data_IF_021224218228
#
_entry.id   IF_021224218228
#
_cell.length_a   1.000
_cell.length_b   1.000
_cell.length_c   1.000
_cell.angle_alpha   90.00
_cell.angle_beta   90.00
_cell.angle_gamma   90.00
#
_symmetry.space_group_name_H-M   'P 1'
#
loop_
_entity.id
_entity.type
_entity.pdbx_description
1 polymer ?
#
# COMPACT_ATOMS: atom_id res chain seq x y z
N UNK A 1 16.49 14.39 -19.82
CA UNK A 1 15.95 14.10 -18.16
C UNK A 1 15.98 12.77 -18.22
N UNK A 2 16.32 11.63 -17.28
CA UNK A 2 15.85 10.03 -17.54
C UNK A 2 14.38 10.49 -17.03
N UNK A 3 13.71 10.02 -17.63
CA UNK A 3 12.51 9.55 -17.18
C UNK A 3 12.80 8.25 -16.48
N UNK A 4 11.66 8.45 -15.14
CA UNK A 4 12.25 6.90 -14.48
C UNK A 4 10.92 6.02 -14.80
N UNK A 5 11.16 5.06 -15.49
CA UNK A 5 10.32 3.67 -15.71
C UNK A 5 10.45 3.55 -14.44
N UNK A 6 9.13 3.05 -13.74
CA UNK A 6 8.51 2.08 -12.77
C UNK A 6 9.57 1.38 -11.97
N UNK A 7 9.96 1.51 -11.12
CA UNK A 7 11.26 1.33 -10.26
C UNK A 7 10.75 0.25 -8.64
N UNK A 8 11.63 -0.54 -8.68
CA UNK A 8 11.53 -1.56 -7.53
C UNK A 8 11.03 -1.13 -6.30
N UNK A 9 9.66 -1.33 -5.20
CA UNK A 9 9.65 -1.24 -4.35
C UNK A 9 10.95 -1.41 -2.90
N UNK A 10 11.24 -2.84 -3.48
CA UNK A 10 12.96 -2.80 -2.86
C UNK A 10 13.33 -2.04 -2.30
N UNK A 11 14.17 -1.28 -3.14
CA UNK A 11 14.85 -0.28 -2.75
C UNK A 11 14.09 0.74 -1.35
N UNK A 12 13.00 1.42 -1.98
CA UNK A 12 12.28 1.92 -1.32
C UNK A 12 12.56 2.01 0.04
N UNK A 13 11.76 0.51 0.38
CA UNK A 13 11.05 -0.03 1.24
C UNK A 13 12.51 -0.15 2.60
N UNK A 14 13.42 -1.00 1.88
CA UNK A 14 14.56 -1.15 2.47
C UNK A 14 15.51 0.19 3.46
N UNK A 15 15.12 0.87 2.15
CA UNK A 15 15.89 2.43 2.73
C UNK A 15 14.79 3.18 3.96
N UNK A 16 13.87 2.96 3.96
CA UNK A 16 12.70 3.52 4.46
C UNK A 16 12.92 3.11 6.16
N UNK A 17 13.06 1.39 6.32
CA UNK A 17 13.57 0.88 7.82
C UNK A 17 14.75 1.26 8.12
N UNK A 18 15.53 1.30 7.27
CA UNK A 18 17.20 1.56 7.83
C UNK A 18 17.21 2.94 8.49
N UNK A 19 16.51 4.17 7.71
CA UNK A 19 16.22 5.58 8.33
C UNK A 19 15.28 5.85 8.64
N UNK A 20 14.60 4.98 9.43
CA UNK A 20 12.81 5.36 10.13
C UNK A 20 11.99 6.03 9.58
N UNK A 21 11.64 6.24 8.52
CA UNK A 21 10.86 6.35 8.27
C UNK A 21 10.04 5.49 7.02
N UNK A 22 8.58 5.92 6.51
CA UNK A 22 7.55 4.69 5.69
C UNK A 22 6.90 5.31 4.58
N UNK A 23 7.21 4.51 3.47
CA UNK A 23 6.75 4.65 1.69
C UNK A 23 5.17 4.58 2.03
N UNK A 24 4.68 5.39 1.55
CA UNK A 24 3.60 5.50 1.77
C UNK A 24 3.10 4.68 0.29
N UNK A 25 2.17 3.24 0.23
CA UNK A 25 1.19 2.66 -0.48
C UNK A 25 -0.30 2.97 -0.78
N UNK A 26 -0.44 4.04 -1.62
CA UNK A 26 -1.55 4.28 -1.82
C UNK A 26 -2.23 3.40 -2.99
N UNK A 27 -3.37 2.99 -2.57
CA UNK A 27 -4.65 2.31 -3.76
C UNK A 27 -5.17 3.53 -4.35
N UNK A 28 -5.16 3.14 -5.81
CA UNK A 28 -5.99 3.91 -6.74
C UNK A 28 -6.58 2.59 -7.46
N UNK A 29 -7.83 3.44 -8.06
CA UNK A 29 -9.03 2.82 -9.36
C UNK A 29 -9.58 3.31 -10.42
N UNK A 30 -8.30 4.92 -10.93
CA UNK A 30 -8.82 5.26 -11.57
C UNK A 30 -7.73 6.19 -11.97
N UNK A 31 -8.06 7.31 -13.29
CA UNK A 31 -6.90 8.10 -13.76
C UNK A 31 -6.58 9.34 -12.41
N UNK A 32 -7.80 9.82 -11.96
CA UNK A 32 -7.51 10.82 -11.46
C UNK A 32 -7.14 10.95 -9.86
N UNK A 33 -6.83 9.36 -9.33
CA UNK A 33 -6.93 9.29 -8.20
C UNK A 33 -5.04 8.86 -8.19
N UNK A 34 -4.65 8.24 -9.34
CA UNK A 34 -3.52 8.02 -9.76
C UNK A 34 -2.73 9.25 -10.02
N UNK A 35 -3.21 10.27 -10.58
CA UNK A 35 -2.63 11.70 -11.09
C UNK A 35 -2.45 12.53 -9.45
N UNK A 36 -3.08 12.08 -8.51
CA UNK A 36 -3.64 12.94 -7.57
C UNK A 36 -2.40 12.56 -6.39
N UNK A 37 -1.66 11.20 -6.29
CA UNK A 37 -0.85 10.47 -5.60
C UNK A 37 0.41 10.81 -6.17
N UNK A 38 0.91 10.44 -7.61
CA UNK A 38 1.87 11.16 -8.05
C UNK A 38 2.10 12.23 -7.74
N UNK A 39 0.92 13.73 -7.94
CA UNK A 39 1.47 15.24 -7.71
C UNK A 39 1.36 15.08 -6.62
N UNK A 40 1.10 15.10 -5.01
CA UNK A 40 1.66 14.81 -3.83
C UNK A 40 3.18 14.39 -3.55
N UNK A 41 3.51 13.83 -4.29
CA UNK A 41 4.63 12.77 -3.88
C UNK A 41 5.54 13.72 -4.70
N UNK A 42 5.34 13.83 -6.03
CA UNK A 42 6.29 14.80 -6.75
C UNK A 42 6.43 16.46 -5.67
N UNK A 43 5.16 16.77 -5.84
CA UNK A 43 5.22 18.11 -4.61
C UNK A 43 6.50 18.19 -2.92
N UNK A 44 6.36 16.78 -2.85
CA UNK A 44 6.92 15.97 -1.52
C UNK A 44 8.40 15.57 -1.46
N UNK A 45 8.74 15.49 -2.55
CA UNK A 45 9.87 14.88 -3.40
C UNK A 45 10.31 13.38 -2.81
N UNK A 46 8.92 12.23 -2.91
CA UNK A 46 8.91 11.77 -1.86
C UNK A 46 9.01 10.36 -3.00
N UNK A 47 9.51 8.75 -3.00
CA UNK A 47 9.08 8.17 -3.21
C UNK A 47 7.93 7.24 -2.87
N UNK A 48 7.24 6.75 -3.82
CA UNK A 48 5.68 6.41 -3.80
C UNK A 48 5.75 4.82 -4.29
N UNK A 49 4.42 4.42 -3.42
CA UNK A 49 3.66 3.22 -4.33
C UNK A 49 2.61 3.00 -4.66
N UNK A 50 2.25 2.75 -5.99
CA UNK A 50 0.72 3.09 -6.18
C UNK A 50 0.40 1.37 -6.16
N UNK A 51 -1.04 1.19 -5.52
CA UNK A 51 -1.52 -0.21 -5.28
C UNK A 51 -2.68 -0.31 -6.10
N UNK A 52 -2.61 -1.42 -6.72
CA UNK A 52 -4.09 -1.83 -7.04
C UNK A 52 -4.71 -2.66 -6.46
N UNK A 53 -6.21 -3.09 -6.10
CA UNK A 53 -6.34 -4.70 -5.53
C UNK A 53 -7.42 -4.99 -6.42
N UNK A 54 -6.81 -6.15 -6.09
CA UNK A 54 -8.35 -6.89 -6.55
C UNK A 54 -9.74 -6.73 -7.03
N UNK A 55 -10.48 -6.06 -6.62
CA UNK A 55 -11.25 -5.24 -6.35
C UNK A 55 -11.30 -4.24 -7.72
N UNK A 56 -10.40 -2.98 -7.64
CA UNK A 56 -9.63 -1.90 -8.84
C UNK A 56 -9.51 -2.90 -9.74
N UNK A 57 -8.69 -3.80 -10.14
CA UNK A 57 -8.49 -4.94 -11.39
C UNK A 57 -10.09 -5.33 -12.19
N UNK A 58 -10.74 -5.89 -10.79
CA UNK A 58 -11.89 -5.95 -11.53
C UNK A 58 -12.49 -5.00 -11.95
N UNK A 59 -12.50 -3.91 -11.65
CA UNK A 59 -13.37 -2.57 -11.74
C UNK A 59 -12.91 -1.62 -13.19
N UNK A 60 -11.84 -1.53 -13.09
CA UNK A 60 -10.72 -0.66 -14.27
C UNK A 60 -10.16 -1.49 -15.36
N UNK A 61 -9.96 -2.77 -15.23
CA UNK A 61 -8.96 -3.64 -15.74
C UNK A 61 -7.72 -3.88 -15.66
N UNK A 62 -7.27 -4.78 -15.62
CA UNK A 62 -5.46 -4.97 -14.72
C UNK A 62 -4.67 -4.19 -15.82
N UNK A 63 -4.96 -4.64 -17.28
CA UNK A 63 -3.99 -3.74 -18.27
C UNK A 63 -4.36 -2.31 -18.17
N UNK A 64 -5.52 -1.90 -18.12
CA UNK A 64 -5.88 -0.34 -18.09
C UNK A 64 -5.06 0.51 -16.95
N UNK A 65 -5.59 0.18 -15.71
CA UNK A 65 -4.49 0.63 -14.85
C UNK A 65 -3.32 0.12 -14.37
N UNK A 66 -2.64 -0.40 -14.76
CA UNK A 66 -0.97 -0.85 -15.03
C UNK A 66 -0.83 0.40 -16.48
N UNK A 67 -1.49 0.54 -16.99
CA UNK A 67 -1.26 1.39 -18.62
C UNK A 67 -1.61 2.53 -17.87
N UNK A 68 -2.14 3.02 -17.08
CA UNK A 68 -2.80 4.35 -16.37
C UNK A 68 -1.10 4.53 -15.65
N UNK A 69 -0.70 3.95 -14.79
CA UNK A 69 0.22 4.31 -14.02
C UNK A 69 1.21 4.19 -14.48
N UNK A 70 1.63 3.22 -15.33
CA UNK A 70 3.09 3.27 -15.97
C UNK A 70 3.53 4.71 -16.68
N UNK A 71 2.31 4.95 -17.73
CA UNK A 71 2.45 6.36 -18.07
C UNK A 71 2.16 7.67 -17.51
N UNK A 72 1.68 7.64 -16.00
CA UNK A 72 1.68 8.75 -15.45
C UNK A 72 3.32 8.60 -14.50
N UNK A 73 3.79 7.70 -14.17
CA UNK A 73 4.88 7.36 -13.52
C UNK A 73 6.01 7.74 -14.90
N UNK A 74 5.98 7.56 -15.73
CA UNK A 74 7.14 7.97 -16.70
C UNK A 74 6.87 9.15 -16.95
N UNK A 75 6.02 10.49 -16.58
CA UNK A 75 6.05 11.83 -16.51
C UNK A 75 6.56 12.44 -15.34
N UNK A 76 6.98 11.78 -14.24
CA UNK A 76 7.27 12.31 -12.78
C UNK A 76 8.97 11.82 -12.89
N UNK A 77 9.95 12.98 -12.19
CA UNK A 77 11.09 12.66 -11.85
C UNK A 77 10.86 11.66 -10.37
N UNK A 78 10.01 11.43 -10.01
CA UNK A 78 10.13 10.55 -8.40
C UNK A 78 10.53 8.80 -9.14
N UNK A 79 11.05 8.26 -7.95
CA UNK A 79 10.68 6.88 -8.01
C UNK A 79 9.26 6.50 -7.90
N UNK A 80 8.78 5.27 -8.54
CA UNK A 80 6.77 5.12 -9.08
C UNK A 80 7.38 3.67 -8.72
N UNK A 81 6.80 2.91 -7.63
CA UNK A 81 6.71 1.29 -8.16
C UNK A 81 4.95 1.26 -8.02
N UNK A 82 5.02 0.25 -8.77
CA UNK A 82 3.48 -0.35 -9.32
C UNK A 82 3.28 -2.16 -8.06
N UNK A 83 2.31 -2.08 -7.78
CA UNK A 83 2.17 -2.79 -6.92
C UNK A 83 0.86 -3.75 -6.66
N UNK A 84 0.76 -5.02 -6.74
CA UNK A 84 -0.58 -5.87 -6.18
C UNK A 84 -0.75 -5.97 -5.06
N UNK A 85 -1.87 -5.19 -4.60
CA UNK A 85 -2.07 -5.62 -3.24
C UNK A 85 -3.17 -6.81 -2.89
N UNK A 86 -3.16 -7.11 -1.86
CA UNK A 86 -3.95 -8.84 -1.40
C UNK A 86 -4.10 -9.43 -2.26
N UNK A 87 -3.11 -9.69 -3.46
CA UNK A 87 -3.34 -11.35 -4.41
C UNK A 87 -3.45 -12.48 -3.30
N UNK A 88 -4.89 -12.51 -4.15
CA UNK A 88 -5.22 -14.45 -3.33
C UNK A 88 -5.09 -15.37 -4.06
N UNK A 89 -4.86 -15.24 -5.14
CA UNK A 89 -4.21 -16.41 -6.37
C UNK A 89 -3.02 -16.14 -6.81
N UNK A 90 -2.28 -17.21 -7.03
CA UNK A 90 -1.20 -17.07 -8.09
C UNK A 90 -1.10 -16.73 -8.93
N UNK A 91 -2.21 -17.04 -9.95
CA UNK A 91 -2.80 -16.61 -11.37
C UNK A 91 -2.63 -15.19 -11.29
N UNK A 92 -3.51 -14.85 -10.44
CA UNK A 92 -3.00 -13.24 -10.52
C UNK A 92 -1.75 -12.15 -10.36
N UNK A 93 -1.17 -12.63 -9.03
CA UNK A 93 0.50 -12.27 -9.06
C UNK A 93 1.08 -12.78 -10.52
N UNK A 94 0.65 -14.14 -10.92
CA UNK A 94 1.51 -14.44 -12.75
C UNK A 94 1.02 -13.39 -13.20
N UNK A 95 0.14 -12.85 -13.27
CA UNK A 95 -0.79 -11.77 -14.49
C UNK A 95 -0.17 -10.50 -14.12
N UNK A 96 -0.19 -9.96 -12.78
CA UNK A 96 0.63 -8.64 -12.84
C UNK A 96 1.85 -8.69 -13.27
N UNK A 97 3.01 -9.65 -12.74
CA UNK A 97 4.26 -9.72 -13.07
C UNK A 97 4.40 -9.56 -14.85
N UNK A 98 3.71 -10.52 -15.26
CA UNK A 98 3.41 -10.77 -16.90
C UNK A 98 3.26 -8.98 -17.59
N UNK A 99 2.75 -8.29 -17.04
CA UNK A 99 1.97 -6.69 -17.25
C UNK A 99 3.04 -5.80 -17.13
N UNK A 100 4.22 -6.33 -16.47
CA UNK A 100 5.28 -5.34 -15.86
C UNK A 100 4.97 -4.90 -14.25
N UNK A 101 4.22 -5.33 -13.18
CA UNK A 101 4.10 -5.07 -12.08
C UNK A 101 5.78 -4.69 -11.19
N UNK A 102 6.03 -3.92 -10.38
CA UNK A 102 7.20 -3.93 -10.06
C UNK A 102 7.75 -4.26 -8.17
N UNK A 103 6.17 -4.72 -7.99
CA UNK A 103 6.06 -4.76 -6.65
C UNK A 103 4.46 -5.95 -6.75
N UNK A 104 4.69 -7.20 -5.73
CA UNK A 104 3.35 -7.55 -5.42
C UNK A 104 3.61 -8.37 -4.10
N UNK A 105 2.35 -8.20 -3.65
CA UNK A 105 1.77 -9.31 -2.65
C UNK A 105 0.78 -10.43 -2.79
N UNK A 106 1.21 -11.16 -2.00
CA UNK A 106 0.15 -12.68 -1.73
C UNK A 106 -0.04 -12.80 -0.93
N UNK A 107 -1.63 -12.48 -0.48
CA UNK A 107 -2.39 -12.71 0.94
C UNK A 107 -2.99 -13.89 1.07
N UNK A 108 -2.11 -14.76 1.34
CA UNK A 108 -2.48 -16.23 2.06
C UNK A 108 -3.38 -16.34 3.81
N UNK A 109 -3.16 -14.81 3.74
CA UNK A 109 -3.19 -14.71 5.60
C UNK A 109 -5.20 -15.48 5.71
N UNK A 110 -5.96 -15.45 5.00
CA UNK A 110 -6.79 -16.41 5.49
C UNK A 110 -7.05 -18.08 5.69
N UNK A 111 -6.03 -18.42 4.87
CA UNK A 111 -5.62 -19.93 5.37
C UNK A 111 -4.76 -20.04 6.36
N UNK A 112 -5.19 -21.55 6.80
CA UNK A 112 -4.14 -21.85 7.81
C UNK A 112 -2.70 -22.09 7.53
N UNK A 113 -1.78 -21.66 8.61
CA UNK A 113 -0.40 -21.42 8.35
C UNK A 113 0.37 -22.01 7.17
N UNK A 114 0.47 -23.22 7.24
CA UNK A 114 1.20 -24.06 6.65
C UNK A 114 0.56 -24.19 5.33
N UNK A 115 -0.60 -23.52 4.85
CA UNK A 115 -1.26 -23.74 3.39
C UNK A 115 -0.68 -22.38 2.76
N UNK A 116 -1.07 -21.33 3.90
CA UNK A 116 -0.11 -19.78 3.99
C UNK A 116 1.35 -19.48 3.35
N UNK A 117 2.25 -20.44 3.99
CA UNK A 117 3.68 -20.89 3.95
C UNK A 117 3.79 -21.35 2.55
N UNK A 118 3.09 -22.41 2.18
CA UNK A 118 3.69 -22.96 0.65
C UNK A 118 2.96 -21.80 -0.94
N UNK A 119 1.94 -21.30 -0.27
CA UNK A 119 1.54 -20.49 -1.15
C UNK A 119 2.14 -18.90 -1.46
N UNK A 120 2.44 -18.71 -0.37
CA UNK A 120 3.63 -17.16 -0.02
C UNK A 120 4.72 -17.84 -0.94
N UNK A 121 5.49 -19.18 -0.36
CA UNK A 121 6.70 -19.36 -1.19
C UNK A 121 6.57 -19.36 -2.78
N UNK A 122 5.55 -19.87 -3.17
CA UNK A 122 5.15 -20.04 -4.45
C UNK A 122 5.25 -18.44 -5.23
N UNK A 123 4.18 -17.56 -4.63
CA UNK A 123 4.51 -16.08 -5.24
C UNK A 123 6.00 -15.57 -5.32
N UNK A 124 6.42 -15.37 -3.98
CA UNK A 124 7.75 -15.37 -3.59
C UNK A 124 8.13 -15.84 -4.62
N UNK A 125 8.90 -17.27 -5.48
CA UNK A 125 9.78 -17.82 -6.46
C UNK A 125 9.21 -17.12 -7.55
N UNK A 126 7.79 -16.78 -8.35
CA UNK A 126 7.39 -16.38 -9.29
C UNK A 126 7.82 -14.81 -9.20
N UNK A 127 7.43 -14.07 -8.33
CA UNK A 127 8.31 -12.90 -8.34
C UNK A 127 9.23 -12.67 -8.29
N UNK A 128 10.26 -13.34 -7.75
CA UNK A 128 12.25 -13.45 -7.98
C UNK A 128 12.49 -13.72 -9.01
N UNK A 129 11.81 -14.76 -10.14
CA UNK A 129 12.71 -15.00 -11.40
C UNK A 129 11.96 -13.54 -12.28
N UNK A 130 11.20 -12.41 -12.20
CA UNK A 130 10.83 -11.37 -12.81
C UNK A 130 12.07 -10.50 -12.09
N UNK A 131 12.45 -10.34 -10.93
CA UNK A 131 13.48 -9.63 -10.08
C UNK A 131 12.29 -8.81 -9.30
N UNK A 132 11.01 -9.25 -8.72
CA UNK A 132 10.27 -8.38 -8.37
C UNK A 132 10.23 -8.77 -6.82
N UNK A 133 10.12 -7.69 -6.38
CA UNK A 133 9.80 -8.30 -4.34
C UNK A 133 8.27 -8.42 -4.49
N UNK A 134 8.25 -9.73 -2.86
CA UNK A 134 7.01 -10.72 -2.87
C UNK A 134 6.77 -9.70 -1.22
N UNK A 135 5.40 -9.29 -0.91
CA UNK A 135 5.20 -9.00 0.43
C UNK A 135 4.33 -10.26 0.74
N UNK A 136 4.37 -10.61 2.17
CA UNK A 136 3.23 -12.00 2.79
C UNK A 136 2.68 -11.29 3.44
N UNK A 137 1.25 -12.00 4.27
CA UNK A 137 0.91 -11.63 5.54
C UNK A 137 0.94 -12.61 6.46
N UNK A 138 1.00 -12.17 7.83
CA UNK A 138 0.74 -13.15 8.86
C UNK A 138 0.46 -12.69 9.96
N UNK A 139 -0.89 -13.54 10.20
CA UNK A 139 -2.15 -12.59 11.06
C UNK A 139 -3.40 -12.68 9.95
N UNK A 140 -4.67 -11.99 10.50
CA UNK A 140 -5.20 -11.30 9.30
C UNK A 140 -5.75 -10.24 9.47
N UNK A 141 -6.18 -9.10 8.99
CA UNK A 141 -7.30 -8.05 9.26
C UNK A 141 -8.71 -8.44 9.71
N UNK A 142 -9.09 -7.87 10.69
CA UNK A 142 -10.84 -8.17 10.12
C UNK A 142 -10.99 -6.95 9.68
N UNK A 143 -11.94 -7.78 9.09
CA UNK A 143 -13.32 -6.96 8.08
C UNK A 143 -14.26 -6.35 8.77
N UNK A 144 -14.51 -4.78 8.92
CA UNK A 144 -16.08 -4.31 10.13
C UNK A 144 -16.87 -5.23 9.58
N UNK A 145 -17.73 -5.76 11.06
CA UNK A 145 -19.14 -6.34 10.82
C UNK A 145 -18.86 -8.09 10.77
N UNK A 146 -17.59 -8.88 9.98
CA UNK A 146 -17.69 -10.04 9.81
C UNK A 146 -16.68 -11.07 9.70
N UNK A 147 -15.61 -10.64 10.29
CA UNK A 147 -14.23 -11.80 10.86
C UNK A 147 -13.72 -10.68 11.69
N UNK A 148 -13.31 -11.19 13.16
CA UNK A 148 -12.45 -10.64 14.15
C UNK A 148 -10.86 -11.01 13.70
N UNK A 149 -10.30 -9.58 13.57
CA UNK A 149 -9.07 -9.26 13.48
C UNK A 149 -8.31 -10.79 14.26
N UNK A 150 -7.25 -11.16 13.49
CA UNK A 150 -6.10 -12.00 14.03
C UNK A 150 -4.54 -11.53 14.05
N UNK A 151 -4.28 -11.08 14.87
CA UNK A 151 -2.95 -10.28 15.49
C UNK A 151 -1.78 -11.19 15.37
N UNK A 152 -1.10 -11.13 14.78
CA UNK A 152 0.40 -11.59 14.24
C UNK A 152 0.84 -12.52 15.22
N UNK A 153 1.05 -14.02 15.30
CA UNK A 153 1.57 -14.71 16.31
C UNK A 153 3.34 -14.50 16.24
N UNK A 154 3.98 -13.87 17.18
CA UNK A 154 5.63 -13.43 16.87
C UNK A 154 6.31 -15.30 16.98
N UNK A 155 5.70 -15.91 17.19
CA UNK A 155 6.32 -17.03 17.07
C UNK A 155 6.34 -17.60 16.13
N UNK A 156 5.24 -17.46 15.19
CA UNK A 156 5.38 -18.05 13.68
C UNK A 156 6.16 -17.05 12.68
N UNK A 157 6.58 -15.85 13.69
CA UNK A 157 7.45 -14.95 11.93
C UNK A 157 8.55 -15.61 11.55
N UNK A 158 9.37 -15.95 12.40
CA UNK A 158 11.10 -16.66 12.17
C UNK A 158 10.60 -17.60 10.91
N UNK A 159 9.96 -18.46 11.16
CA UNK A 159 9.16 -19.40 9.87
C UNK A 159 8.79 -19.33 9.15
N UNK A 160 7.92 -18.41 9.56
CA UNK A 160 7.19 -17.93 7.85
C UNK A 160 8.45 -17.29 6.89
N UNK A 161 8.58 -16.11 7.84
CA UNK A 161 9.92 -15.23 6.42
C UNK A 161 10.93 -15.85 6.00
N UNK A 162 10.97 -17.25 6.80
CA UNK A 162 12.57 -17.59 6.07
C UNK A 162 12.00 -19.23 5.71
N UNK A 163 10.96 -19.75 5.69
CA UNK A 163 10.33 -20.93 4.42
C UNK A 163 9.95 -19.99 3.03
N UNK A 164 9.37 -18.72 3.57
CA UNK A 164 8.82 -17.89 2.01
C UNK A 164 9.53 -17.35 1.42
N UNK A 165 10.53 -16.40 2.26
CA UNK A 165 11.32 -15.46 1.64
C UNK A 165 11.12 -14.38 1.26
N UNK A 166 9.70 -14.18 1.60
CA UNK A 166 9.49 -12.97 1.25
C UNK A 166 9.90 -11.44 1.65
N UNK A 167 9.59 -10.44 0.97
CA UNK A 167 10.73 -9.27 0.98
C UNK A 167 10.44 -8.62 1.68
N UNK A 168 9.16 -8.37 2.54
CA UNK A 168 8.26 -7.67 3.08
C UNK A 168 7.12 -8.28 3.91
N UNK A 169 6.90 -8.25 5.43
CA UNK A 169 5.81 -9.04 5.96
C UNK A 169 4.72 -7.44 6.63
N UNK A 170 3.76 -7.84 5.61
CA UNK A 170 2.48 -6.97 6.30
C UNK A 170 2.07 -7.80 7.63
N UNK A 171 1.76 -7.32 8.67
CA UNK A 171 1.28 -7.85 10.20
C UNK A 171 0.10 -6.93 10.72
N UNK A 172 -0.77 -7.90 11.37
CA UNK A 172 -1.68 -7.36 12.23
C UNK A 172 -1.63 -7.11 13.28
N UNK A 173 -1.50 -6.00 14.08
CA UNK A 173 -1.52 -5.57 15.08
C UNK A 173 -2.52 -4.74 15.47
N UNK A 174 -3.51 -5.01 15.10
CA UNK A 174 -5.03 -3.99 15.75
C UNK A 174 -5.45 -3.40 15.05
N UNK A 175 -4.41 -3.08 14.06
CA UNK A 175 -5.57 -2.13 12.63
C UNK A 175 -6.46 -2.77 11.76
N UNK A 176 -7.63 -2.24 11.59
CA UNK A 176 -8.70 -2.88 10.96
C UNK A 176 -8.76 -2.32 9.27
N UNK A 177 -9.62 -2.76 8.55
CA UNK A 177 -9.72 -2.19 7.01
C UNK A 177 -11.15 -1.59 6.97
N UNK A 178 -11.17 0.12 6.84
CA UNK A 178 -12.14 0.48 6.54
C UNK A 178 -12.42 1.66 7.30
N UNK A 179 -13.55 2.23 8.20
CA UNK A 179 -13.80 3.92 8.67
C UNK A 179 -14.59 2.73 9.63
N UNK A 180 -13.91 2.91 11.23
CA UNK A 180 -14.44 2.29 12.18
C UNK A 180 -13.99 2.55 13.71
N UNK A 181 -13.93 1.83 14.59
CA UNK A 181 -13.21 2.34 15.70
C UNK A 181 -11.88 0.78 15.58
N UNK A 182 -10.92 1.75 15.17
CA UNK A 182 -9.51 0.84 15.01
C UNK A 182 -8.95 0.91 16.88
N UNK A 183 -8.65 -0.66 17.16
CA UNK A 183 -8.05 -0.61 18.70
C UNK A 183 -6.93 0.21 18.80
N UNK A 184 -6.27 0.29 19.14
CA UNK A 184 -5.40 0.98 19.58
C UNK A 184 -3.68 -0.01 18.91
N UNK A 185 -2.81 0.49 18.35
CA UNK A 185 -1.84 -0.51 18.15
C UNK A 185 -1.18 -0.92 18.94
N UNK A 186 -0.88 -2.38 19.27
CA UNK A 186 -0.21 -3.24 19.93
C UNK A 186 0.90 -2.83 19.67
N UNK A 187 1.88 -1.42 20.08
CA UNK A 187 3.17 -1.41 19.78
C UNK A 187 4.44 -2.40 20.87
N UNK A 188 3.95 -3.03 21.68
CA UNK A 188 4.66 -3.75 22.17
C UNK A 188 4.61 -5.10 21.42
N UNK A 189 3.44 -5.56 20.57
CA UNK A 189 3.49 -6.85 19.89
C UNK A 189 4.76 -6.58 18.19
N UNK A 190 4.20 -5.28 18.20
CA UNK A 190 4.97 -4.80 16.74
C UNK A 190 6.59 -4.85 17.19
N UNK A 191 6.84 -3.98 18.37
CA UNK A 191 8.62 -4.27 19.00
C UNK A 191 8.89 -6.07 18.92
N UNK A 192 7.94 -7.02 19.42
CA UNK A 192 9.03 -8.05 19.47
C UNK A 192 8.84 -8.75 17.67
N UNK A 193 7.70 -8.48 17.21
CA UNK A 193 8.12 -9.14 15.70
C UNK A 193 9.31 -8.55 14.31
N UNK A 194 9.60 -6.58 15.10
CA UNK A 194 10.49 -6.40 14.75
C UNK A 194 11.95 -6.59 14.95
N UNK A 195 11.77 -7.55 16.25
CA UNK A 195 12.96 -8.05 16.84
C UNK A 195 12.95 -9.56 15.63
N UNK A 196 12.52 -10.24 15.22
CA UNK A 196 12.50 -11.05 15.21
C UNK A 196 12.25 -11.36 13.08
N UNK A 197 11.71 -10.49 12.96
CA UNK A 197 11.46 -10.74 11.61
C UNK A 197 12.56 -10.84 10.21
N UNK A 198 13.66 -10.18 10.75
CA UNK A 198 14.86 -9.11 9.34
C UNK A 198 14.72 -8.80 8.50
N UNK A 199 12.72 -8.82 7.85
CA UNK A 199 12.75 -8.06 7.27
C UNK A 199 11.95 -6.61 7.33
N UNK A 200 11.50 -5.69 6.30
CA UNK A 200 10.62 -4.79 6.69
C UNK A 200 9.08 -5.06 6.80
N UNK A 201 8.22 -3.76 7.87
CA UNK A 201 7.28 -4.41 8.08
C UNK A 201 6.29 -3.52 7.46
N UNK A 202 5.28 -4.08 7.65
CA UNK A 202 4.11 -3.16 6.53
C UNK A 202 2.59 -3.13 6.93
N UNK A 203 2.43 -1.84 7.17
CA UNK A 203 1.32 -1.64 8.10
C UNK A 203 -0.10 -1.34 7.01
N UNK A 204 -0.63 -2.33 7.06
CA UNK A 204 -1.99 -2.01 6.66
C UNK A 204 -3.46 -1.55 7.61
N UNK A 205 -4.36 -1.26 7.04
CA UNK A 205 -5.92 -0.65 7.55
C UNK A 205 -4.99 0.92 8.47
N UNK A 206 -4.26 1.37 8.01
CA UNK A 206 -3.78 2.74 8.86
C UNK A 206 -5.00 3.95 8.76
N UNK A 207 -6.14 3.46 7.63
CA UNK A 207 -6.97 4.68 7.62
C UNK A 207 -8.04 4.95 9.32
N UNK A 208 -7.80 6.10 9.30
CA UNK A 208 -8.09 6.30 10.94
C UNK A 208 -7.62 5.87 12.08
N UNK A 209 -6.31 5.29 12.09
CA UNK A 209 -5.63 5.19 13.15
C UNK A 209 -4.67 6.37 13.56
N UNK A 210 -4.62 7.07 14.84
CA UNK A 210 -3.97 7.88 15.32
C UNK A 210 -2.64 8.40 14.67
N UNK A 211 -2.63 9.67 14.03
CA UNK A 211 -0.88 9.81 13.88
C UNK A 211 0.46 10.06 14.92
N UNK A 212 -0.03 9.99 16.49
CA UNK A 212 1.06 9.33 16.86
C UNK A 212 1.22 7.83 17.06
N UNK A 213 0.17 7.21 16.91
CA UNK A 213 0.68 5.61 16.79
C UNK A 213 1.57 5.21 15.50
N UNK A 214 0.62 6.01 14.18
CA UNK A 214 1.52 5.85 13.34
C UNK A 214 3.58 6.21 13.10
N UNK A 215 3.42 7.19 13.83
CA UNK A 215 5.05 7.74 14.23
C UNK A 215 6.16 6.77 15.07
N UNK A 216 4.31 6.21 16.23
CA UNK A 216 5.05 4.87 16.76
C UNK A 216 5.94 3.69 16.57
N UNK A 217 4.37 3.28 15.48
CA UNK A 217 4.79 1.86 14.16
C UNK A 217 5.98 1.94 13.51
N UNK A 218 6.24 3.40 12.68
CA UNK A 218 7.57 3.91 12.12
C UNK A 218 8.89 3.83 12.73
N UNK A 219 8.83 4.15 13.72
CA UNK A 219 9.76 4.20 14.92
C UNK A 219 10.15 2.34 15.56
N UNK A 220 9.54 1.87 14.95
CA UNK A 220 9.40 0.11 15.84
C UNK A 220 9.05 -0.60 14.33
N UNK A 221 9.35 -0.10 13.04
CA UNK A 221 9.94 -1.35 12.31
C UNK A 221 8.84 -1.08 10.70
N UNK A 222 7.96 -0.13 11.23
CA UNK A 222 7.02 -0.14 9.60
C UNK A 222 7.59 0.76 8.86
N UNK A 223 8.29 0.03 7.64
CA UNK A 223 8.68 0.87 6.63
C UNK A 223 7.94 0.89 5.65
N UNK A 224 6.40 0.63 4.97
CA UNK A 224 5.65 0.75 3.98
C UNK A 224 3.89 0.85 4.93
N UNK A 225 3.27 1.63 4.53
CA UNK A 225 1.94 2.22 5.06
C UNK A 225 1.05 1.72 4.14
N UNK A 226 0.06 1.32 4.24
CA UNK A 226 -1.13 1.28 3.11
C UNK A 226 -2.67 1.87 3.28
N UNK A 227 -2.73 3.30 2.00
CA UNK A 227 -3.99 3.45 2.37
C UNK A 227 -4.61 3.75 1.69
N UNK A 228 -6.15 3.15 1.52
CA UNK A 228 -6.89 3.26 0.26
C UNK A 228 -8.50 3.89 1.21
N UNK A 229 -9.10 3.44 2.15
CA UNK A 229 -10.04 4.03 2.63
C UNK A 229 -10.03 5.58 2.68
N UNK A 230 -9.01 6.46 3.16
CA UNK A 230 -9.31 7.74 3.37
C UNK A 230 -8.92 8.87 2.30
N UNK A 231 -8.52 7.53 1.09
CA UNK A 231 -8.18 8.30 -0.61
C UNK A 231 -10.15 8.26 -0.77
N UNK A 232 -11.02 7.61 -0.67
CA UNK A 232 -11.67 7.33 -1.28
C UNK A 232 -13.11 7.94 -0.56
N UNK A 233 -12.87 8.54 0.80
CA UNK A 233 -13.62 9.16 2.05
C UNK A 233 -13.30 10.48 1.18
N UNK A 234 -12.22 10.88 1.06
CA UNK A 234 -11.53 12.54 0.50
C UNK A 234 -12.52 12.76 -1.22
N UNK A 235 -12.51 11.83 -1.76
CA UNK A 235 -12.46 11.44 -3.19
C UNK A 235 -14.24 11.96 -2.63
N UNK A 236 -15.15 11.38 -2.62
CA UNK A 236 -16.20 11.00 -2.64
C UNK A 236 -17.02 12.35 -1.44
N UNK A 237 -16.21 12.38 -0.39
CA UNK A 237 -16.64 13.72 0.07
C UNK A 237 -16.37 15.19 -0.69
N UNK A 238 -15.62 15.20 -1.51
CA UNK A 238 -14.92 16.71 -2.09
C UNK A 238 -16.59 16.80 -2.94
N UNK A 239 -16.49 15.53 -3.87
CA UNK A 239 -17.41 15.65 -4.87
C UNK A 239 -18.68 16.09 -4.50
N UNK A 240 -19.27 15.07 -3.08
CA UNK A 240 -20.37 15.99 -2.84
C UNK A 240 -20.23 17.50 -2.48
N UNK A 241 -19.56 18.42 -1.80
CA UNK A 241 -19.36 19.56 -1.59
C UNK A 241 -19.09 20.15 -2.59
N UNK A 242 -18.71 19.87 -3.87
CA UNK A 242 -18.70 20.71 -4.74
C UNK A 242 -19.40 20.72 -5.54
N UNK A 243 -20.24 19.93 -5.92
CA UNK A 243 -21.93 19.95 -6.11
C UNK A 243 -22.78 20.36 -4.97
N UNK A 244 -22.60 20.68 -4.50
CA UNK A 244 -23.69 21.27 -3.11
C UNK A 244 -23.04 22.63 -3.14
N UNK A 245 -21.99 23.37 -3.45
CA UNK A 245 -21.47 24.25 -3.50
C UNK A 245 -21.98 25.29 -5.22
N UNK A 246 -22.26 24.32 -5.89
CA UNK A 246 -22.33 24.93 -7.68
C UNK A 246 -22.89 24.05 -8.20
N UNK A 247 -24.23 23.74 -8.47
CA UNK A 247 -25.20 23.36 -8.81
C UNK A 247 -25.52 22.86 -10.63
N UNK A 248 -24.92 24.12 -10.39
CA UNK A 248 -24.95 24.23 -12.45
C UNK A 248 -23.50 23.33 -13.36
N UNK A 249 -22.57 23.35 -12.00
CA UNK A 249 -21.40 22.65 -12.52
C UNK A 249 -21.84 21.46 -13.62
N UNK A 250 -21.61 20.96 -14.55
CA UNK A 250 -21.39 19.77 -15.38
C UNK A 250 -20.34 19.38 -16.12
N UNK A 251 -19.33 20.49 -16.08
CA UNK A 251 -18.13 20.07 -16.60
C UNK A 251 -17.49 18.79 -15.48
N UNK A 252 -17.01 17.27 -16.19
CA UNK A 252 -16.59 16.65 -15.44
C UNK A 252 -14.96 16.82 -15.07
N UNK A 253 -14.76 17.50 -15.53
CA UNK A 253 -13.21 17.93 -15.88
C UNK A 253 -12.94 19.18 -14.65
N UNK A 254 -13.96 20.07 -14.50
CA UNK A 254 -13.62 20.73 -13.67
C UNK A 254 -13.58 20.99 -11.98
N UNK A 255 -14.47 19.48 -12.06
CA UNK A 255 -15.34 18.75 -10.87
C UNK A 255 -14.11 17.87 -10.70
N UNK A 256 -13.93 16.96 -11.04
CA UNK A 256 -12.60 16.41 -11.11
C UNK A 256 -10.87 16.44 -10.63
N UNK A 257 -10.55 18.00 -11.14
CA UNK A 257 -9.99 19.09 -11.17
C UNK A 257 -9.35 19.31 -9.35
N UNK A 258 -10.57 19.94 -9.00
CA UNK A 258 -11.37 20.12 -7.71
C UNK A 258 -11.23 19.13 -6.29
N UNK A 259 -11.73 17.37 -7.11
CA UNK A 259 -11.42 16.46 -6.29
C UNK A 259 -10.20 16.02 -6.41
N UNK A 260 -9.21 15.54 -7.08
CA UNK A 260 -7.61 15.77 -7.40
C UNK A 260 -7.34 16.40 -6.67
N UNK A 261 -7.25 17.65 -6.29
CA UNK A 261 -6.51 18.46 -5.37
C UNK A 261 -6.85 18.05 -3.75
N UNK A 262 -7.90 17.95 -3.38
CA UNK A 262 -8.25 17.34 -2.02
C UNK A 262 -7.44 16.29 -1.71
N UNK A 263 -7.23 15.39 -2.87
CA UNK A 263 -6.48 13.88 -2.36
C UNK A 263 -5.58 14.14 -2.70
N UNK A 264 -4.66 14.92 -3.25
CA UNK A 264 -3.59 15.82 -3.51
C UNK A 264 -2.51 16.34 -1.84
N UNK A 265 -3.93 17.07 -1.68
CA UNK A 265 -3.52 17.77 -0.13
C UNK A 265 -3.33 16.50 1.10
N UNK A 266 -4.34 15.45 0.86
CA UNK A 266 -4.15 14.64 2.04
C UNK A 266 -3.27 13.74 2.04
N UNK A 267 -2.81 13.22 0.54
CA UNK A 267 -1.48 12.55 0.40
C UNK A 267 -0.32 13.09 0.70
N UNK A 268 -0.39 14.37 0.56
CA UNK A 268 1.00 15.40 1.05
C UNK A 268 1.10 15.20 2.42
N UNK A 269 -0.19 15.02 2.92
CA UNK A 269 0.07 15.17 4.26
C UNK A 269 0.49 14.04 5.40
N UNK A 270 0.21 12.60 4.28
CA UNK A 270 0.42 11.35 4.69
C UNK A 270 1.87 10.93 4.46
N UNK A 271 2.30 11.70 3.43
CA UNK A 271 3.74 11.53 3.25
C UNK A 271 4.49 12.07 4.34
N UNK A 272 4.02 13.64 4.82
CA UNK A 272 4.61 14.03 5.83
C UNK A 272 4.86 13.40 7.17
N UNK A 273 3.79 12.87 7.12
CA UNK A 273 3.27 11.71 8.46
C UNK A 273 4.23 10.96 8.58
N UNK A 274 4.09 10.12 7.12
CA UNK A 274 5.40 8.82 7.36
C UNK A 274 6.75 9.39 7.29
N UNK A 275 7.22 10.40 6.80
CA UNK A 275 8.58 10.69 6.91
C UNK A 275 9.49 10.61 5.73
N UNK A 276 8.81 10.67 4.54
CA UNK A 276 9.45 10.11 3.13
C UNK A 276 9.46 11.24 2.43
N UNK A 277 8.81 13.05 2.85
CA UNK A 277 8.92 13.57 2.07
C UNK A 277 10.33 13.92 1.80
N UNK A 278 11.02 14.76 1.31
CA UNK A 278 12.66 15.05 0.63
C UNK A 278 13.50 13.83 0.71
N UNK A 279 13.21 12.22 0.51
CA UNK A 279 13.56 11.02 0.34
C UNK A 279 13.82 11.10 -1.02
N UNK A 280 13.71 11.07 -2.08
CA UNK A 280 14.63 10.97 -3.25
C UNK A 280 15.80 11.38 -3.78
#
# INVERSE_FOLDING_TARGET
MDYFMLTSSKQMVLEARAKKYAIGCFNTSDLEITKAIIAAAEAQKSPVIIATSPKAIEYAGLETLASIIKSEAENTPIPVALHLDHGVTLAMVENCLNIGYTSVMFDGSGSELEHNEILTRQAVEMAHSHDVPCEGELGSLGKAGATKSRLTNPDDVIEFVQKTGVDFLAVSIGSQHGIGENEALNIELLKKINSLTGVPLVLHGASGVPDEDIKQAIQNGIAKINIDTDIRHTFSQSIREILKRNTEENDPREILTKVMAEIQKYVEGRIKLFGSDNKM
#
